data_IF_620087271203
#
_entry.id   IF_620087271203
#
_cell.length_a   1.000
_cell.length_b   1.000
_cell.length_c   1.000
_cell.angle_alpha   90.00
_cell.angle_beta   90.00
_cell.angle_gamma   90.00
#
_symmetry.space_group_name_H-M   'P 1'
#
loop_
_entity.id
_entity.type
_entity.pdbx_description
1 polymer ?
#
# COMPACT_ATOMS: atom_id res chain seq x y z
N UNK A 1 -20.38 -14.45 24.06
CA UNK A 1 -19.70 -13.81 24.93
C UNK A 1 -19.70 -12.70 24.30
N UNK A 2 -20.11 -11.37 25.50
CA UNK A 2 -20.29 -10.35 25.49
C UNK A 2 -18.58 -9.55 24.87
N UNK A 3 -17.72 -9.14 23.58
CA UNK A 3 -16.86 -8.48 23.56
C UNK A 3 -17.10 -6.98 24.25
N UNK A 4 -15.94 -6.77 25.17
CA UNK A 4 -16.23 -5.71 25.47
C UNK A 4 -15.92 -4.76 24.85
N UNK A 5 -16.98 -3.66 23.91
CA UNK A 5 -16.00 -2.53 22.93
C UNK A 5 -15.75 -1.38 24.56
N UNK A 6 -14.53 -1.51 25.02
CA UNK A 6 -14.53 -0.47 25.55
C UNK A 6 -13.03 0.27 24.82
N UNK A 7 -12.67 1.35 24.48
CA UNK A 7 -11.39 1.83 24.09
C UNK A 7 -11.15 1.23 22.27
N UNK A 8 -11.83 2.29 21.44
CA UNK A 8 -11.33 3.07 20.62
C UNK A 8 -12.51 3.51 19.72
N UNK A 9 -12.85 4.94 20.09
CA UNK A 9 -14.01 5.79 19.06
C UNK A 9 -13.48 6.87 19.63
N UNK A 10 -12.51 7.82 19.41
CA UNK A 10 -12.60 8.99 18.93
C UNK A 10 -11.32 9.24 18.20
N UNK A 11 -11.06 9.02 16.74
CA UNK A 11 -10.00 9.49 15.54
C UNK A 11 -11.30 10.06 15.09
N UNK A 12 -11.63 11.25 14.93
CA UNK A 12 -12.98 12.19 14.92
C UNK A 12 -12.02 12.44 13.17
N UNK A 13 -12.59 12.34 12.50
CA UNK A 13 -12.92 12.69 11.20
C UNK A 13 -12.20 14.43 11.08
N UNK A 14 -11.30 14.75 9.88
CA UNK A 14 -10.99 16.23 9.36
C UNK A 14 -11.16 15.69 8.07
N UNK A 15 -11.96 15.12 6.69
CA UNK A 15 -11.78 15.52 5.53
C UNK A 15 -12.67 15.81 5.07
N UNK A 16 -13.33 17.37 5.15
CA UNK A 16 -14.12 17.66 4.56
C UNK A 16 -13.26 18.97 3.16
N UNK A 17 -13.48 18.18 2.15
CA UNK A 17 -12.58 19.10 0.78
C UNK A 17 -14.02 19.75 0.50
N UNK A 18 -14.29 21.30 0.63
CA UNK A 18 -14.94 21.74 -0.70
C UNK A 18 -14.51 23.78 -0.36
N UNK A 19 -13.66 23.97 -1.06
CA UNK A 19 -14.22 24.65 -1.87
C UNK A 19 -14.00 26.13 -1.81
N UNK A 20 -13.08 27.20 -2.25
CA UNK A 20 -13.12 27.76 -4.03
C UNK A 20 -13.78 29.44 -3.59
N UNK A 21 -13.12 30.56 -3.98
CA UNK A 21 -12.95 31.63 -3.96
C UNK A 21 -11.60 32.12 -4.05
N UNK A 22 -11.70 32.54 -5.77
CA UNK A 22 -10.77 33.55 -6.36
C UNK A 22 -11.45 34.59 -7.03
N UNK A 23 -11.02 35.76 -6.66
CA UNK A 23 -11.34 37.02 -7.31
C UNK A 23 -10.47 37.85 -7.96
N UNK A 24 -10.28 38.66 -9.28
CA UNK A 24 -9.87 39.37 -9.46
C UNK A 24 -8.86 39.88 -10.83
N UNK A 25 -9.21 40.21 -12.00
CA UNK A 25 -8.88 41.22 -12.59
C UNK A 25 -8.31 40.47 -13.71
N UNK A 26 -8.91 40.71 -14.91
CA UNK A 26 -9.09 42.00 -15.62
C UNK A 26 -7.71 42.67 -16.14
N UNK A 27 -7.41 41.92 -17.72
CA UNK A 27 -6.65 42.42 -18.69
C UNK A 27 -7.21 42.47 -20.36
N UNK A 28 -7.54 42.69 -20.79
CA UNK A 28 -7.97 43.45 -22.49
C UNK A 28 -6.14 43.08 -23.16
N UNK A 29 -6.17 42.67 -24.26
CA UNK A 29 -4.67 42.18 -25.32
C UNK A 29 -5.39 41.87 -26.19
N UNK A 30 -5.82 42.71 -27.11
CA UNK A 30 -6.22 42.00 -28.52
C UNK A 30 -5.05 42.16 -29.28
N UNK A 31 -4.50 41.42 -30.06
CA UNK A 31 -3.48 41.60 -31.07
C UNK A 31 -3.67 40.44 -32.45
N UNK A 32 -4.07 40.89 -33.13
CA UNK A 32 -3.84 39.66 -34.48
C UNK A 32 -1.81 39.57 -34.90
N UNK A 33 -2.12 38.69 -35.65
CA UNK A 33 -0.73 38.36 -36.58
C UNK A 33 -0.75 37.01 -36.76
N UNK A 34 -0.82 36.33 -38.65
CA UNK A 34 -0.28 35.34 -38.94
C UNK A 34 1.14 35.25 -38.97
N UNK A 35 1.20 33.76 -39.99
CA UNK A 35 2.17 33.28 -40.78
C UNK A 35 3.76 33.12 -39.96
N UNK A 36 3.99 31.35 -39.97
CA UNK A 36 4.64 31.03 -41.02
C UNK A 36 4.96 29.84 -40.25
N UNK A 37 4.76 28.59 -41.48
CA UNK A 37 5.69 27.11 -40.85
C UNK A 37 6.32 27.22 -40.71
N UNK A 38 7.11 26.31 -39.53
CA UNK A 38 8.59 26.21 -38.92
C UNK A 38 8.26 24.49 -38.71
N UNK A 39 9.24 23.44 -39.04
CA UNK A 39 8.95 22.11 -39.06
C UNK A 39 8.89 21.57 -37.61
N UNK A 40 8.01 20.53 -37.70
CA UNK A 40 7.73 19.20 -36.39
C UNK A 40 9.41 18.95 -36.08
N UNK A 41 9.75 19.87 -35.19
CA UNK A 41 10.74 19.47 -33.91
C UNK A 41 10.20 18.79 -33.23
N UNK A 42 10.21 17.16 -33.21
CA UNK A 42 10.54 16.44 -32.44
C UNK A 42 10.43 16.83 -30.58
N UNK A 43 9.40 17.24 -30.02
CA UNK A 43 9.35 18.17 -28.94
C UNK A 43 9.76 16.75 -28.43
N UNK A 44 10.92 16.34 -27.65
CA UNK A 44 11.41 15.38 -26.91
C UNK A 44 10.24 15.91 -25.78
N UNK A 45 9.36 15.23 -25.34
CA UNK A 45 8.68 15.16 -23.84
C UNK A 45 9.36 14.82 -22.87
N UNK A 46 10.07 15.88 -21.86
CA UNK A 46 10.39 14.97 -20.84
C UNK A 46 9.64 14.80 -19.89
N UNK A 47 9.90 14.06 -19.03
CA UNK A 47 8.86 13.42 -18.00
C UNK A 47 8.71 14.78 -16.60
N UNK A 48 7.49 14.86 -16.38
CA UNK A 48 7.28 15.86 -14.95
C UNK A 48 6.73 15.01 -14.16
N UNK A 49 6.93 15.37 -12.75
CA UNK A 49 6.54 15.34 -11.02
C UNK A 49 5.17 15.48 -11.10
N UNK A 50 4.06 14.50 -10.73
CA UNK A 50 3.00 14.99 -11.08
C UNK A 50 2.48 15.49 -9.86
N UNK A 51 3.34 16.00 -8.85
CA UNK A 51 3.13 16.26 -7.34
C UNK A 51 3.44 17.94 -7.67
N UNK A 52 4.57 18.83 -8.59
CA UNK A 52 5.00 19.53 -8.59
C UNK A 52 5.55 20.76 -9.58
N UNK A 53 4.57 20.01 -10.82
CA UNK A 53 4.99 19.52 -11.93
C UNK A 53 6.34 19.98 -12.72
N UNK A 54 7.41 20.18 -11.84
CA UNK A 54 8.61 20.32 -12.40
C UNK A 54 9.01 18.98 -13.21
N UNK A 55 10.18 18.90 -14.15
CA UNK A 55 10.73 17.93 -15.05
C UNK A 55 11.31 16.97 -13.70
N UNK A 56 10.87 15.54 -13.76
CA UNK A 56 11.73 14.82 -13.68
C UNK A 56 13.28 14.50 -13.55
N UNK A 57 13.76 14.24 -12.63
CA UNK A 57 15.34 14.51 -12.33
C UNK A 57 15.94 12.94 -12.94
N UNK A 58 17.11 13.53 -13.50
CA UNK A 58 17.50 12.34 -14.49
C UNK A 58 17.18 12.36 -15.63
N UNK A 59 18.26 11.51 -16.48
CA UNK A 59 18.01 11.62 -17.82
C UNK A 59 17.18 9.83 -18.39
N UNK A 60 16.12 10.16 -19.14
CA UNK A 60 15.27 9.12 -19.51
C UNK A 60 16.17 7.90 -19.33
N UNK A 61 15.57 6.93 -19.24
CA UNK A 61 16.50 5.33 -19.25
C UNK A 61 15.15 4.53 -19.82
N UNK A 62 15.88 3.05 -19.73
CA UNK A 62 14.90 1.54 -20.30
C UNK A 62 15.62 0.67 -19.11
N UNK A 63 16.33 0.93 -18.61
CA UNK A 63 16.93 0.42 -17.20
C UNK A 63 16.03 -0.03 -16.11
N UNK A 64 15.52 -0.66 -15.53
CA UNK A 64 14.37 -0.96 -14.24
C UNK A 64 14.99 -1.98 -13.48
N UNK A 65 15.33 -1.89 -12.43
CA UNK A 65 15.55 -3.09 -11.41
C UNK A 65 14.31 -2.43 -9.97
N UNK A 66 14.29 -3.71 -9.34
CA UNK A 66 13.10 -3.51 -8.21
C UNK A 66 13.37 -4.75 -7.76
N UNK A 67 12.13 -4.97 -7.00
CA UNK A 67 11.82 -5.65 -5.51
C UNK A 67 9.90 -6.31 -5.73
N UNK A 68 9.89 -7.56 -5.60
CA UNK A 68 8.15 -7.89 -5.30
C UNK A 68 8.49 -7.91 -3.35
N UNK A 69 7.56 -7.44 -2.80
CA UNK A 69 7.46 -7.31 -1.55
C UNK A 69 6.51 -7.54 -1.04
N UNK A 70 5.93 -8.31 -0.17
CA UNK A 70 4.54 -8.64 0.39
C UNK A 70 4.95 -8.30 1.80
N UNK A 71 5.11 -9.51 2.64
CA UNK A 71 5.71 -9.51 3.89
C UNK A 71 6.80 -9.46 3.91
N UNK A 72 7.28 -10.28 2.65
CA UNK A 72 8.53 -10.57 2.49
C UNK A 72 8.88 -10.85 1.13
N UNK A 73 10.49 -11.19 0.77
CA UNK A 73 10.34 -10.84 -0.72
C UNK A 73 9.71 -12.31 -1.51
N UNK A 74 8.88 -12.26 -2.09
CA UNK A 74 8.05 -13.17 -3.03
C UNK A 74 9.22 -13.28 -4.54
N UNK A 75 9.92 -14.38 -4.72
CA UNK A 75 10.41 -15.45 -5.15
C UNK A 75 9.30 -16.00 -6.25
N UNK A 76 10.27 -15.59 -7.61
CA UNK A 76 9.45 -16.26 -9.21
C UNK A 76 8.27 -15.73 -9.65
N UNK A 77 8.30 -14.28 -9.18
CA UNK A 77 7.13 -13.78 -9.55
C UNK A 77 7.66 -13.20 -11.00
N UNK A 78 6.49 -13.23 -11.72
CA UNK A 78 6.33 -12.69 -13.18
C UNK A 78 6.25 -11.27 -13.06
N UNK A 79 7.10 -10.26 -13.68
CA UNK A 79 6.99 -8.94 -13.31
C UNK A 79 6.51 -8.28 -14.88
N UNK A 80 5.54 -7.81 -15.16
CA UNK A 80 5.44 -7.17 -16.62
C UNK A 80 5.52 -5.75 -16.73
N UNK A 81 6.34 -4.93 -17.34
CA UNK A 81 5.72 -3.62 -17.26
C UNK A 81 4.88 -2.93 -18.77
N UNK A 82 3.83 -2.20 -18.25
CA UNK A 82 2.93 -1.46 -19.38
C UNK A 82 3.01 -0.13 -19.44
N UNK A 83 2.51 0.12 -20.21
CA UNK A 83 2.38 1.40 -20.84
C UNK A 83 1.19 2.00 -20.04
N UNK A 84 0.76 2.68 -19.14
CA UNK A 84 -0.59 3.42 -18.87
C UNK A 84 -1.47 4.40 -20.01
N UNK A 85 -2.89 3.80 -19.98
CA UNK A 85 -3.53 4.43 -21.22
C UNK A 85 -4.33 5.69 -20.51
N UNK A 86 -4.90 6.52 -20.94
CA UNK A 86 -5.58 7.53 -20.12
C UNK A 86 -6.44 6.98 -19.18
N UNK A 87 -7.41 6.52 -19.85
CA UNK A 87 -8.05 5.39 -18.82
C UNK A 87 -7.88 4.77 -17.24
N UNK A 88 -6.32 5.09 -17.20
CA UNK A 88 -5.68 4.22 -16.05
C UNK A 88 -5.72 2.98 -16.84
N UNK A 89 -6.33 2.11 -17.62
CA UNK A 89 -5.92 0.78 -18.44
C UNK A 89 -4.35 -0.12 -18.93
N UNK A 90 -4.01 -0.75 -18.87
CA UNK A 90 -3.21 -1.63 -19.29
C UNK A 90 -2.93 -1.30 -20.75
N UNK A 91 -2.45 -0.19 -21.26
CA UNK A 91 -1.48 -0.32 -22.57
C UNK A 91 -0.57 -1.52 -23.19
N UNK A 92 0.38 -0.79 -24.12
CA UNK A 92 1.01 -2.02 -24.44
C UNK A 92 1.81 -2.08 -23.94
N UNK A 93 2.39 -3.59 -23.62
CA UNK A 93 3.61 -4.26 -22.93
C UNK A 93 5.16 -3.97 -22.88
N UNK A 94 5.94 -3.50 -22.43
CA UNK A 94 7.44 -2.90 -22.55
C UNK A 94 8.54 -3.36 -22.06
N UNK A 95 7.56 -4.54 -21.44
CA UNK A 95 8.78 -5.40 -20.80
C UNK A 95 8.17 -6.40 -19.85
N UNK A 96 9.51 -7.41 -19.54
CA UNK A 96 9.26 -8.57 -18.06
C UNK A 96 10.40 -8.86 -17.94
N UNK A 97 10.40 -9.85 -16.44
CA UNK A 97 10.82 -10.34 -15.78
C UNK A 97 10.42 -10.93 -14.78
N UNK A 98 11.20 -11.80 -14.41
CA UNK A 98 10.79 -12.52 -12.97
C UNK A 98 12.07 -12.56 -11.82
N UNK A 99 10.88 -12.58 -10.48
CA UNK A 99 12.04 -12.37 -9.22
C UNK A 99 13.18 -12.98 -9.12
N UNK A 100 14.08 -13.16 -8.60
CA UNK A 100 15.02 -13.76 -8.14
C UNK A 100 15.12 -14.16 -6.35
N UNK A 101 15.89 -15.30 -6.17
CA UNK A 101 14.99 -15.86 -4.84
C UNK A 101 15.02 -14.71 -3.83
N UNK A 102 15.88 -13.66 -3.88
CA UNK A 102 15.60 -12.29 -2.89
C UNK A 102 14.11 -11.18 -3.08
N UNK A 103 13.65 -11.84 -4.17
CA UNK A 103 12.36 -10.99 -4.83
C UNK A 103 12.68 -9.93 -5.81
N UNK A 104 14.24 -9.84 -5.80
CA UNK A 104 14.40 -8.37 -6.42
C UNK A 104 14.63 -8.94 -8.71
N UNK A 105 14.11 -7.97 -8.98
CA UNK A 105 13.68 -8.69 -10.65
C UNK A 105 14.45 -7.35 -11.33
N UNK A 106 15.58 -7.86 -12.57
CA UNK A 106 16.09 -6.54 -13.61
C UNK A 106 15.19 -6.75 -14.78
N UNK A 107 15.10 -5.70 -14.98
CA UNK A 107 14.07 -5.60 -16.56
C UNK A 107 15.06 -4.51 -17.50
N UNK A 108 14.99 -4.68 -18.89
CA UNK A 108 15.01 -3.88 -19.78
C UNK A 108 13.46 -3.46 -20.78
N UNK A 109 13.42 -2.24 -20.42
CA UNK A 109 12.26 -2.25 -21.85
C UNK A 109 12.28 -1.79 -23.00
N UNK A 110 11.80 -1.96 -23.54
CA UNK A 110 11.84 -1.83 -25.04
C UNK A 110 11.49 -0.74 -25.61
N UNK A 111 11.26 0.44 -24.79
CA UNK A 111 11.34 1.67 -24.99
C UNK A 111 11.00 2.83 -24.14
N UNK A 112 12.06 3.38 -24.03
CA UNK A 112 11.81 4.87 -22.92
C UNK A 112 10.38 5.06 -22.92
N UNK A 113 9.50 5.27 -21.78
CA UNK A 113 8.58 6.08 -21.31
C UNK A 113 7.83 6.99 -21.83
N UNK A 114 9.08 8.27 -22.39
CA UNK A 114 8.51 9.17 -22.38
C UNK A 114 8.54 9.52 -23.59
N UNK A 115 8.85 8.97 -24.86
CA UNK A 115 8.84 9.06 -26.16
C UNK A 115 7.28 9.61 -26.31
N UNK A 116 6.12 9.18 -25.09
CA UNK A 116 4.66 9.68 -25.27
C UNK A 116 4.30 10.34 -23.79
N UNK A 117 4.94 10.60 -22.98
CA UNK A 117 4.56 10.96 -21.51
C UNK A 117 3.47 9.87 -21.08
N UNK A 118 4.01 8.58 -21.07
CA UNK A 118 2.82 7.13 -20.42
C UNK A 118 3.41 7.25 -19.17
N UNK A 119 2.69 6.75 -17.86
CA UNK A 119 2.83 6.33 -17.01
C UNK A 119 3.57 5.50 -17.16
N UNK A 120 4.15 4.25 -16.26
CA UNK A 120 4.57 2.63 -16.14
C UNK A 120 3.55 2.21 -14.90
N UNK A 121 2.73 1.36 -15.78
CA UNK A 121 2.23 0.01 -14.61
C UNK A 121 3.53 -1.15 -14.81
N UNK A 122 3.76 -1.60 -13.70
CA UNK A 122 4.53 -3.07 -13.13
C UNK A 122 3.30 -3.90 -12.77
N UNK A 123 2.82 -5.35 -13.01
CA UNK A 123 2.25 -5.71 -12.69
C UNK A 123 2.86 -7.33 -12.25
N UNK A 124 2.92 -7.42 -10.86
CA UNK A 124 3.80 -8.78 -10.53
C UNK A 124 2.79 -9.84 -10.49
N UNK A 125 3.14 -10.92 -11.21
CA UNK A 125 1.67 -11.59 -10.42
C UNK A 125 2.75 -13.28 -10.69
N UNK A 126 1.52 -14.46 -9.60
CA UNK A 126 2.11 -15.40 -9.25
C UNK A 126 3.61 -15.11 -8.09
N UNK A 127 4.31 -16.42 -8.01
CA UNK A 127 5.37 -16.63 -7.35
C UNK A 127 4.98 -16.63 -5.73
N UNK A 128 5.60 -17.03 -5.01
CA UNK A 128 5.65 -17.00 -3.18
C UNK A 128 6.55 -16.41 -2.28
N UNK A 129 6.01 -15.60 -0.88
CA UNK A 129 6.85 -15.27 -0.20
C UNK A 129 6.59 -16.19 1.24
N UNK A 130 7.66 -15.90 2.25
CA UNK A 130 7.25 -16.45 3.66
C UNK A 130 6.50 -15.06 4.28
N UNK A 131 5.23 -15.32 4.53
CA UNK A 131 4.55 -14.62 5.45
C UNK A 131 5.34 -14.02 6.42
N UNK A 132 5.48 -12.86 7.30
CA UNK A 132 6.29 -12.27 8.31
C UNK A 132 5.29 -12.92 9.53
N UNK A 133 3.75 -12.81 9.37
CA UNK A 133 3.09 -13.18 10.54
C UNK A 133 2.98 -14.48 11.33
N UNK A 134 2.55 -15.61 10.01
CA UNK A 134 2.84 -16.79 10.16
C UNK A 134 3.68 -17.80 10.27
N UNK A 135 4.95 -17.50 9.27
CA UNK A 135 5.42 -18.29 8.45
C UNK A 135 5.44 -19.08 7.86
N UNK A 136 4.54 -18.84 7.33
CA UNK A 136 3.58 -19.67 6.05
C UNK A 136 4.13 -18.78 4.76
N UNK A 137 3.85 -20.52 3.82
CA UNK A 137 4.25 -20.17 2.01
C UNK A 137 2.82 -19.90 1.62
N UNK A 138 2.82 -17.86 1.15
CA UNK A 138 1.74 -17.58 0.45
C UNK A 138 2.21 -17.70 -1.04
N UNK A 139 1.07 -17.68 -1.12
CA UNK A 139 1.09 -17.50 -3.22
C UNK A 139 0.83 -15.93 -3.42
N UNK A 140 1.51 -15.35 -3.62
CA UNK A 140 1.27 -13.85 -4.34
C UNK A 140 -0.01 -14.09 -5.61
N UNK A 141 -0.65 -12.94 -5.02
CA UNK A 141 -2.04 -12.86 -6.31
C UNK A 141 -1.50 -12.52 -7.63
N UNK A 142 -1.74 -10.71 -7.64
CA UNK A 142 -1.40 -9.46 -8.59
C UNK A 142 -1.10 -8.43 -7.70
N UNK A 143 -0.40 -7.80 -7.81
CA UNK A 143 0.64 -7.18 -7.14
C UNK A 143 0.75 -6.03 -8.15
N UNK A 144 0.46 -4.44 -7.69
CA UNK A 144 0.86 -3.73 -9.26
C UNK A 144 1.38 -2.49 -8.23
N UNK A 145 1.97 -1.45 -9.04
CA UNK A 145 2.68 -0.56 -9.07
C UNK A 145 2.75 0.42 -10.25
N UNK A 146 1.90 1.93 -10.09
CA UNK A 146 2.29 3.06 -11.07
C UNK A 146 3.15 3.90 -10.66
N UNK A 147 4.26 4.14 -11.84
CA UNK A 147 4.66 5.40 -11.71
C UNK A 147 4.83 5.91 -12.56
N UNK A 148 5.20 7.50 -12.91
CA UNK A 148 5.16 8.67 -13.34
C UNK A 148 6.12 8.62 -14.46
N UNK A 149 7.39 8.41 -14.00
CA UNK A 149 8.69 8.19 -14.35
C UNK A 149 9.46 7.08 -14.19
N UNK A 150 10.38 6.84 -15.02
CA UNK A 150 11.88 5.98 -15.10
C UNK A 150 12.58 6.34 -15.41
N UNK A 151 13.76 7.21 -14.62
CA UNK A 151 15.20 7.85 -15.14
C UNK A 151 16.28 7.27 -14.61
N UNK A 152 16.96 7.58 -14.93
CA UNK A 152 18.57 7.48 -14.03
C UNK A 152 18.66 7.92 -13.19
N UNK A 153 17.47 8.57 -12.11
CA UNK A 153 17.67 8.81 -10.58
C UNK A 153 16.50 8.14 -10.19
N UNK A 154 15.96 7.39 -10.72
CA UNK A 154 14.48 6.47 -9.83
C UNK A 154 14.08 5.52 -11.31
N UNK A 155 15.04 4.58 -11.33
CA UNK A 155 14.53 3.22 -11.94
C UNK A 155 14.64 2.09 -10.63
N UNK A 156 14.81 2.39 -9.95
CA UNK A 156 14.85 1.08 -8.52
C UNK A 156 12.90 1.42 -8.05
N UNK A 157 12.41 0.05 -8.23
CA UNK A 157 10.80 0.06 -7.48
C UNK A 157 10.84 -1.22 -6.77
N UNK A 158 9.79 -0.83 -5.97
CA UNK A 158 9.51 -2.05 -4.68
C UNK A 158 7.58 -1.81 -4.64
N UNK A 159 7.09 -3.47 -5.30
CA UNK A 159 6.18 -3.50 -5.50
C UNK A 159 5.27 -3.93 -4.21
N UNK A 160 4.48 -3.79 -3.48
CA UNK A 160 3.89 -4.33 -2.40
C UNK A 160 2.49 -4.25 -2.59
N UNK A 161 1.75 -4.79 -1.05
CA UNK A 161 0.07 -4.86 -1.20
C UNK A 161 -0.27 -3.31 -0.93
N UNK A 162 0.44 -2.26 -0.60
CA UNK A 162 0.13 -0.47 -0.50
C UNK A 162 0.42 -0.26 -1.96
N UNK A 163 1.46 0.02 -2.71
CA UNK A 163 1.29 0.15 -3.94
C UNK A 163 0.40 -0.31 -5.23
N UNK A 164 0.14 -1.40 -4.90
CA UNK A 164 -1.04 -2.15 -5.33
C UNK A 164 -2.38 -1.37 -5.42
N UNK A 165 -2.83 -1.10 -3.99
CA UNK A 165 -3.41 -0.18 -3.36
C UNK A 165 -3.72 1.28 -4.15
N UNK A 166 -2.64 2.08 -4.04
CA UNK A 166 -2.56 2.96 -4.64
C UNK A 166 -2.58 2.82 -6.74
N UNK A 167 -2.46 1.64 -6.96
CA UNK A 167 -2.41 1.87 -8.44
C UNK A 167 -3.68 1.15 -8.64
N UNK A 168 -4.57 0.74 -8.04
CA UNK A 168 -5.88 0.16 -8.02
C UNK A 168 -6.86 1.35 -8.20
N UNK A 169 -6.59 2.66 -7.04
CA UNK A 169 -6.90 3.46 -7.21
C UNK A 169 -7.02 4.52 -8.15
N UNK A 170 -5.90 4.77 -8.57
CA UNK A 170 -5.29 5.57 -9.82
C UNK A 170 -5.98 5.26 -10.78
N UNK A 171 -6.49 3.97 -11.37
CA UNK A 171 -7.14 3.28 -12.24
C UNK A 171 -8.59 3.81 -12.13
N UNK A 172 -9.04 3.43 -10.88
CA UNK A 172 -10.48 3.95 -11.08
C UNK A 172 -10.74 5.45 -10.89
N UNK A 173 -9.98 6.46 -10.69
CA UNK A 173 -9.68 7.70 -10.92
C UNK A 173 -9.78 8.01 -12.21
N UNK A 174 -9.03 7.16 -13.01
CA UNK A 174 -9.01 7.61 -14.64
C UNK A 174 -9.62 7.40 -15.06
N UNK A 175 -10.06 5.95 -15.06
CA UNK A 175 -11.86 5.63 -15.46
C UNK A 175 -12.78 6.43 -15.24
N UNK A 176 -12.86 7.31 -14.34
CA UNK A 176 -13.99 7.79 -13.66
C UNK A 176 -13.80 9.78 -14.46
N UNK A 177 -12.55 9.53 -15.63
CA UNK A 177 -12.20 10.77 -16.24
C UNK A 177 -11.32 11.46 -15.31
N UNK A 178 -10.81 11.39 -14.46
CA UNK A 178 -9.24 12.03 -13.80
C UNK A 178 -8.29 11.66 -15.08
N UNK A 179 -7.73 12.69 -14.65
CA UNK A 179 -6.71 12.72 -15.29
C UNK A 179 -5.01 11.93 -14.78
N UNK A 180 -4.56 10.66 -15.23
CA UNK A 180 -3.25 10.33 -14.96
C UNK A 180 -2.80 10.51 -13.89
N UNK A 181 -2.19 12.44 -13.95
CA UNK A 181 -1.50 12.88 -12.76
C UNK A 181 -2.45 13.10 -11.77
N UNK A 182 -3.76 13.21 -11.67
CA UNK A 182 -4.36 13.36 -10.52
C UNK A 182 -4.95 12.14 -10.32
N UNK A 183 -5.33 11.00 -10.64
CA UNK A 183 -5.25 9.79 -10.28
C UNK A 183 -4.37 9.12 -9.50
N UNK A 184 -2.67 9.16 -10.08
CA UNK A 184 -1.57 9.05 -9.39
C UNK A 184 -1.55 9.77 -8.07
N UNK A 185 -1.73 11.27 -7.79
CA UNK A 185 -1.53 11.66 -6.72
C UNK A 185 -2.93 11.04 -5.41
N UNK A 186 -4.10 11.28 -6.33
CA UNK A 186 -5.37 10.00 -4.98
C UNK A 186 -4.93 9.05 -4.89
N UNK A 187 -4.23 8.55 -5.77
CA UNK A 187 -3.68 7.03 -5.31
C UNK A 187 -2.59 7.16 -4.15
N UNK A 188 -1.72 7.73 -4.40
CA UNK A 188 -0.22 8.25 -3.56
C UNK A 188 -1.02 8.24 -2.15
N UNK A 189 -1.90 9.30 -2.56
CA UNK A 189 -2.16 9.88 -1.19
C UNK A 189 -2.94 8.95 -0.33
N UNK A 190 -3.95 8.01 -0.78
CA UNK A 190 -4.47 7.19 0.16
C UNK A 190 -3.87 6.04 0.86
N UNK A 191 -2.93 6.00 -0.01
CA UNK A 191 -1.78 5.07 0.83
C UNK A 191 -1.29 5.54 2.30
N UNK A 192 -0.71 6.88 1.75
CA UNK A 192 0.05 7.18 3.07
C UNK A 192 -0.89 7.60 4.40
N UNK A 193 -2.87 7.84 3.89
CA UNK A 193 -3.24 7.62 5.06
C UNK A 193 -3.82 6.37 5.53
N UNK A 194 -3.79 5.57 5.16
CA UNK A 194 -4.11 3.98 5.49
C UNK A 194 -3.19 3.36 6.46
N UNK A 195 -2.13 3.66 6.41
CA UNK A 195 -1.29 3.31 7.23
C UNK A 195 -0.54 4.66 8.70
N UNK A 196 -1.70 5.13 8.93
CA UNK A 196 -2.34 6.19 9.99
C UNK A 196 -0.53 7.41 10.23
N UNK A 197 -0.04 7.65 8.94
CA UNK A 197 1.22 8.23 9.02
C UNK A 197 0.51 9.69 8.31
N UNK A 198 0.42 10.20 9.83
CA UNK A 198 0.29 12.02 9.52
C UNK A 198 1.41 12.84 9.57
N UNK A 199 2.80 11.82 8.90
CA UNK A 199 3.95 12.23 8.45
C UNK A 199 4.60 11.46 7.78
N UNK A 200 5.35 11.86 6.97
CA UNK A 200 6.07 11.81 5.33
C UNK A 200 6.72 10.45 5.46
N UNK A 201 6.35 9.44 4.60
CA UNK A 201 7.04 8.45 3.45
C UNK A 201 7.61 9.15 2.35
N UNK A 202 7.58 10.32 2.11
CA UNK A 202 8.34 11.66 1.17
C UNK A 202 9.17 11.62 2.50
N UNK A 203 10.24 10.98 2.45
CA UNK A 203 11.48 11.66 2.35
C UNK A 203 11.11 13.12 2.12
N UNK A 204 11.17 13.94 2.75
CA UNK A 204 10.96 15.54 3.08
C UNK A 204 11.99 16.09 2.18
N UNK A 205 13.72 15.20 1.74
CA UNK A 205 14.71 15.77 1.28
C UNK A 205 14.95 15.15 0.21
N UNK A 206 14.38 14.36 -0.75
CA UNK A 206 14.73 13.62 -2.06
C UNK A 206 14.49 14.11 -3.48
N UNK A 207 13.96 15.38 -3.08
CA UNK A 207 13.80 16.12 -3.98
C UNK A 207 12.54 15.86 -4.89
N UNK A 208 12.15 14.60 -4.87
CA UNK A 208 10.65 13.62 -5.56
C UNK A 208 9.57 13.25 -5.08
N UNK A 209 8.87 14.40 -4.03
CA UNK A 209 8.09 14.49 -3.29
C UNK A 209 6.57 13.62 -4.61
N UNK A 210 6.08 12.78 -3.40
CA UNK A 210 5.05 11.64 -3.63
C UNK A 210 5.35 10.75 -4.91
N UNK A 211 6.83 10.07 -4.77
CA UNK A 211 6.77 9.12 -5.86
C UNK A 211 7.89 8.82 -4.72
N UNK A 212 8.65 8.84 -3.85
CA UNK A 212 9.86 8.21 -3.66
C UNK A 212 9.29 6.98 -2.66
N UNK A 213 7.87 6.93 -2.30
CA UNK A 213 7.85 5.55 -1.32
C UNK A 213 7.49 4.59 -2.65
N UNK A 214 6.97 4.62 -4.12
CA UNK A 214 7.30 3.69 -4.95
C UNK A 214 9.18 2.92 -4.78
N UNK A 215 9.76 3.27 -4.26
CA UNK A 215 11.16 2.87 -4.32
C UNK A 215 11.90 2.46 -2.52
N UNK A 216 10.93 2.83 -1.95
CA UNK A 216 11.36 2.52 -0.29
C UNK A 216 11.07 0.97 -0.26
N UNK A 217 12.30 0.39 0.38
CA UNK A 217 12.46 -0.78 0.32
C UNK A 217 11.79 -0.94 2.41
N UNK A 218 10.60 -2.17 2.25
CA UNK A 218 10.39 -2.26 3.91
C UNK A 218 11.20 -2.45 5.06
N UNK A 219 11.19 -2.06 5.66
CA UNK A 219 12.69 -2.28 6.86
C UNK A 219 13.78 -2.08 6.96
N UNK A 220 13.91 -0.76 5.71
CA UNK A 220 15.40 -0.68 5.31
C UNK A 220 15.52 0.77 6.17
N UNK A 221 16.85 1.44 5.88
CA UNK A 221 17.11 2.70 7.00
C UNK A 221 16.17 4.13 5.99
N UNK A 222 15.78 3.92 4.95
CA UNK A 222 14.74 4.60 4.51
C UNK A 222 13.47 4.78 5.58
N UNK A 223 12.75 3.29 5.47
CA UNK A 223 11.70 3.33 6.10
C UNK A 223 11.92 3.59 7.65
N UNK A 224 12.10 4.90 7.87
CA UNK A 224 12.26 4.95 9.19
C UNK A 224 10.88 4.70 10.43
N UNK A 225 10.78 4.42 11.53
CA UNK A 225 10.83 3.91 12.41
C UNK A 225 9.81 2.39 11.49
N UNK A 226 10.14 1.75 10.67
CA UNK A 226 9.89 0.23 10.04
C UNK A 226 8.08 0.75 10.04
N UNK A 227 7.79 1.64 9.20
CA UNK A 227 6.13 2.39 9.41
C UNK A 227 5.98 1.28 8.18
N UNK A 228 6.40 1.43 7.28
CA UNK A 228 5.64 0.25 6.11
C UNK A 228 6.01 -1.39 5.71
N UNK A 229 7.07 -1.43 6.66
CA UNK A 229 7.09 -2.59 6.94
C UNK A 229 5.58 -3.14 7.97
N UNK A 230 5.77 -2.80 9.13
CA UNK A 230 4.98 -2.94 9.83
C UNK A 230 3.36 -3.23 9.78
N UNK A 231 2.99 -2.00 8.58
CA UNK A 231 1.56 -2.12 7.71
C UNK A 231 1.53 -3.16 6.55
N UNK A 232 3.17 -3.68 6.39
CA UNK A 232 2.33 -4.97 5.50
C UNK A 232 2.36 -6.04 6.48
N UNK A 233 2.90 -6.19 7.67
CA UNK A 233 2.68 -6.93 8.45
C UNK A 233 1.36 -7.06 8.86
N UNK A 234 0.62 -5.70 9.22
CA UNK A 234 -0.78 -6.03 9.21
C UNK A 234 -1.67 -6.67 8.52
N UNK A 235 -1.17 -6.28 7.27
CA UNK A 235 -2.10 -6.84 6.06
C UNK A 235 -1.97 -8.20 6.39
N UNK A 236 -0.88 -9.12 6.64
CA UNK A 236 -1.06 -10.52 6.58
C UNK A 236 -1.74 -11.03 7.93
N UNK A 237 -1.69 -9.91 9.40
CA UNK A 237 -1.98 -10.18 10.57
C UNK A 237 -4.00 -10.51 10.71
N UNK A 238 -3.87 -9.19 9.46
CA UNK A 238 -5.49 -9.35 8.81
C UNK A 238 -5.86 -11.17 8.07
N UNK A 239 -5.27 -11.42 7.43
CA UNK A 239 -5.35 -12.50 7.15
C UNK A 239 -5.08 -13.76 7.92
N UNK A 240 -4.09 -13.80 8.95
CA UNK A 240 -4.04 -14.78 10.14
C UNK A 240 -5.45 -14.92 10.96
N UNK A 241 -5.57 -13.72 11.42
CA UNK A 241 -6.70 -13.50 12.04
C UNK A 241 -8.42 -13.79 10.90
N UNK A 242 -8.58 -13.85 10.10
CA UNK A 242 -9.98 -14.54 9.37
C UNK A 242 -9.57 -15.41 8.55
N UNK A 243 -8.74 -16.07 8.75
CA UNK A 243 -8.48 -16.86 7.96
C UNK A 243 -8.29 -16.95 6.65
N UNK A 244 -8.15 -16.21 5.63
CA UNK A 244 -8.03 -15.84 4.59
C UNK A 244 -6.82 -15.83 3.75
N UNK A 245 -6.64 -16.75 2.63
CA UNK A 245 -5.19 -16.48 1.44
C UNK A 245 -5.02 -14.66 2.04
N UNK A 246 -3.70 -15.08 1.59
CA UNK A 246 -3.04 -13.19 1.46
C UNK A 246 -3.20 -12.62 0.10
N UNK A 247 -3.70 -12.89 -1.07
CA UNK A 247 -4.07 -12.51 -2.38
C UNK A 247 -5.30 -12.04 -2.11
N UNK A 248 -6.15 -12.78 -1.09
CA UNK A 248 -7.52 -12.30 -1.14
C UNK A 248 -7.37 -11.29 0.23
N UNK A 249 -6.58 -10.93 0.80
CA UNK A 249 -6.49 -9.69 1.78
C UNK A 249 -6.12 -8.57 0.59
N UNK A 250 -5.13 -8.69 -0.01
CA UNK A 250 -4.79 -7.70 -0.83
C UNK A 250 -5.95 -7.52 -1.72
N UNK A 251 -6.46 -8.28 -2.03
CA UNK A 251 -8.08 -7.71 -2.99
C UNK A 251 -8.88 -7.24 -2.28
N UNK A 252 -9.35 -7.82 -1.04
CA UNK A 252 -9.94 -7.09 0.24
C UNK A 252 -9.59 -5.20 0.55
N UNK A 253 -8.48 -5.59 0.54
CA UNK A 253 -7.85 -4.03 1.08
C UNK A 253 -7.85 -2.57 -0.26
N UNK A 254 -7.68 -2.96 -1.73
CA UNK A 254 -7.39 -2.78 -2.05
C UNK A 254 -9.03 -2.38 -2.93
N UNK A 255 -9.62 -3.33 -2.90
CA UNK A 255 -11.42 -3.09 -3.24
C UNK A 255 -12.07 -2.34 -1.85
N UNK A 256 -11.72 -2.89 -0.94
CA UNK A 256 -12.96 -1.77 0.01
C UNK A 256 -12.20 -0.51 0.38
N UNK A 257 -11.04 0.04 -0.83
CA UNK A 257 -10.72 1.62 -0.54
C UNK A 257 -10.55 1.72 -1.78
N UNK A 258 -11.35 1.45 -2.93
CA UNK A 258 -11.62 1.83 -4.42
C UNK A 258 -11.62 3.40 -4.37
N UNK A 259 -12.75 3.84 -3.81
CA UNK A 259 -13.38 4.76 -4.10
C UNK A 259 -12.58 5.89 -2.90
N UNK A 260 -11.79 5.79 -2.09
CA UNK A 260 -10.94 6.44 -1.02
C UNK A 260 -11.89 6.72 0.16
N UNK A 261 -12.70 6.04 0.32
CA UNK A 261 -14.06 5.47 1.71
C UNK A 261 -13.75 4.80 2.06
N UNK A 262 -13.66 3.77 2.85
CA UNK A 262 -13.94 2.33 2.93
C UNK A 262 -15.72 1.86 2.45
N UNK A 263 -15.50 0.78 1.96
CA UNK A 263 -16.30 0.37 1.06
C UNK A 263 -17.06 -1.35 1.56
N UNK A 264 -18.15 -2.33 1.94
CA UNK A 264 -18.61 -3.79 1.83
C UNK A 264 -18.44 -3.90 0.14
N UNK A 265 -18.60 -2.57 -1.13
CA UNK A 265 -19.10 -3.17 -2.35
C UNK A 265 -17.90 -2.43 -3.23
N UNK A 266 -18.09 -2.63 -4.25
CA UNK A 266 -17.30 -2.18 -5.87
C UNK A 266 -18.19 -0.68 -6.00
N UNK A 267 -17.64 -0.04 -6.81
CA UNK A 267 -18.63 1.44 -7.33
C UNK A 267 -19.13 0.82 -7.98
N UNK A 268 -19.22 -0.17 -8.93
CA UNK A 268 -20.59 -0.72 -9.67
C UNK A 268 -21.93 -0.98 -9.06
N UNK A 269 -21.58 -1.32 -6.80
CA UNK A 269 -23.02 -1.82 -6.17
C UNK A 269 -22.36 -3.48 -5.26
N UNK A 270 -21.23 -3.80 -6.46
CA UNK A 270 -21.01 -5.34 -6.64
C UNK A 270 -20.75 -5.71 -5.37
N UNK A 271 -20.97 -6.74 -4.24
CA UNK A 271 -20.41 -7.16 -2.86
C UNK A 271 -19.00 -7.31 -3.41
N UNK A 272 -17.88 -7.41 -2.26
CA UNK A 272 -16.95 -7.85 -2.73
C UNK A 272 -17.19 -9.28 -1.70
N UNK A 273 -16.73 -9.96 -2.44
CA UNK A 273 -16.66 -11.45 -2.74
C UNK A 273 -15.17 -11.70 -2.27
N UNK A 274 -15.46 -12.57 -0.54
CA UNK A 274 -13.98 -12.96 -0.38
C UNK A 274 -13.96 -14.18 -0.07
N UNK A 275 -14.25 -15.32 -0.60
CA UNK A 275 -14.34 -16.85 -0.87
C UNK A 275 -14.44 -17.28 0.68
N UNK A 276 -14.37 -18.30 0.36
CA UNK A 276 -14.44 -19.35 2.50
C UNK A 276 -13.18 -20.88 2.22
N UNK A 277 -13.23 -20.86 2.90
CA UNK A 277 -12.60 -22.60 3.26
C UNK A 277 -13.61 -23.33 2.91
N UNK A 278 -13.34 -24.58 1.92
CA UNK A 278 -14.30 -25.48 1.90
C UNK A 278 -13.13 -27.31 1.68
N UNK A 279 -13.33 -27.58 2.92
CA UNK A 279 -12.62 -28.99 3.17
C UNK A 279 -11.13 -29.00 2.84
N UNK A 280 -10.61 -27.73 3.34
CA UNK A 280 -8.80 -27.42 3.53
C UNK A 280 -8.75 -26.87 2.11
N UNK A 281 -9.40 -26.65 1.02
CA UNK A 281 -9.12 -25.84 -0.04
C UNK A 281 -9.80 -24.50 -0.05
N UNK A 282 -8.91 -23.33 -0.38
CA UNK A 282 -9.71 -22.24 -0.42
C UNK A 282 -10.66 -22.02 -1.77
N UNK A 283 -12.11 -21.82 -1.29
CA UNK A 283 -13.03 -21.70 -2.79
C UNK A 283 -13.15 -19.99 -3.03
N UNK A 284 -12.98 -19.62 -3.49
CA UNK A 284 -12.54 -17.84 -4.00
C UNK A 284 -14.24 -17.95 -4.54
N UNK A 285 -14.75 -18.58 -5.24
CA UNK A 285 -16.21 -18.50 -5.77
C UNK A 285 -17.20 -18.53 -4.81
N UNK A 286 -17.17 -18.91 -3.57
CA UNK A 286 -17.86 -19.10 -2.39
C UNK A 286 -18.47 -18.09 -2.05
N UNK A 287 -19.81 -17.72 -2.25
CA UNK A 287 -20.78 -16.56 -1.53
C UNK A 287 -20.53 -15.99 -0.30
N UNK A 288 -19.35 -15.57 0.50
CA UNK A 288 -18.69 -15.14 1.59
C UNK A 288 -18.23 -13.95 1.10
N UNK A 289 -18.94 -12.58 1.71
CA UNK A 289 -18.82 -11.39 1.03
C UNK A 289 -17.61 -10.63 2.84
N UNK A 290 -17.45 -9.11 2.64
CA UNK A 290 -16.93 -9.02 2.86
C UNK A 290 -17.60 -8.11 4.25
N UNK A 291 -19.04 -7.66 3.60
CA UNK A 291 -20.17 -7.37 4.33
C UNK A 291 -19.95 -8.31 5.50
N UNK A 292 -20.31 -9.73 5.09
CA UNK A 292 -20.70 -10.79 6.14
C UNK A 292 -19.31 -10.48 6.97
N UNK A 293 -18.35 -10.58 6.60
CA UNK A 293 -16.94 -10.90 7.45
C UNK A 293 -17.39 -9.57 8.48
N UNK A 294 -17.52 -8.63 8.02
CA UNK A 294 -17.43 -7.07 8.55
C UNK A 294 -18.75 -7.28 10.25
N UNK A 295 -19.87 -7.46 9.71
CA UNK A 295 -21.08 -7.95 10.58
C UNK A 295 -20.85 -8.42 11.56
N UNK A 296 -19.79 -10.41 11.39
CA UNK A 296 -19.45 -11.04 12.64
C UNK A 296 -17.88 -10.10 13.54
N UNK A 297 -17.76 -8.76 13.18
CA UNK A 297 -16.73 -8.08 13.58
C UNK A 297 -17.12 -6.74 13.85
N UNK A 298 -18.15 -6.26 14.37
CA UNK A 298 -18.59 -5.22 14.78
C UNK A 298 -18.33 -3.94 13.98
N UNK A 299 -18.69 -4.67 12.57
CA UNK A 299 -18.67 -3.69 11.24
C UNK A 299 -17.71 -2.94 11.29
N UNK A 300 -15.97 -2.74 11.51
CA UNK A 300 -15.21 -2.59 11.74
C UNK A 300 -14.25 -2.83 10.29
N UNK A 301 -14.28 -1.75 9.42
CA UNK A 301 -13.51 -2.65 7.88
C UNK A 301 -12.40 -2.17 8.14
N UNK A 302 -11.88 -3.19 7.17
CA UNK A 302 -10.26 -3.65 7.01
C UNK A 302 -9.12 -2.96 7.46
N UNK A 303 -9.32 -1.73 7.37
CA UNK A 303 -8.35 -0.82 7.15
C UNK A 303 -8.42 -0.25 8.96
N UNK A 304 -9.08 -0.42 9.02
CA UNK A 304 -9.41 0.03 10.90
C UNK A 304 -8.16 -0.98 11.59
N UNK A 305 -9.13 -2.10 10.89
CA UNK A 305 -8.34 -3.54 11.48
C UNK A 305 -7.23 -3.47 12.04
N UNK A 306 -6.71 -3.60 10.41
CA UNK A 306 -5.56 -3.18 10.04
C UNK A 306 -4.46 -1.93 10.80
N UNK A 307 -4.87 -1.48 10.71
CA UNK A 307 -4.63 -0.08 11.78
C UNK A 307 -4.54 -0.35 13.20
N UNK A 308 -5.62 -1.43 14.05
CA UNK A 308 -5.05 -1.70 15.27
C UNK A 308 -4.09 -2.87 15.31
N UNK A 309 -3.80 -3.80 14.65
CA UNK A 309 -3.10 -4.75 14.63
C UNK A 309 -1.16 -3.80 14.67
N UNK A 310 -1.43 -2.96 13.92
CA UNK A 310 -0.21 -2.21 14.07
C UNK A 310 -0.04 -1.67 15.63
N UNK A 311 -1.37 -1.45 16.31
CA UNK A 311 -1.09 -0.41 17.50
C UNK A 311 -0.71 -2.07 18.40
N UNK A 312 -1.40 -2.87 18.43
CA UNK A 312 -1.44 -4.19 19.05
C UNK A 312 -0.09 -4.88 19.24
N UNK A 313 0.50 -4.52 17.75
CA UNK A 313 2.28 -4.79 18.10
C UNK A 313 3.32 -4.06 18.53
N UNK A 314 2.75 -2.84 18.32
CA UNK A 314 3.91 -1.94 19.08
C UNK A 314 3.55 -1.75 21.09
N UNK A 315 2.19 -2.16 21.24
CA UNK A 315 1.89 -1.99 22.44
C UNK A 315 1.87 -3.10 23.46
N UNK A 316 2.09 -4.41 22.72
CA UNK A 316 2.85 -5.71 23.40
C UNK A 316 4.38 -5.76 23.14
N UNK A 317 5.25 -5.25 22.28
CA UNK A 317 6.20 -5.03 22.88
C UNK A 317 6.96 -4.16 23.70
N UNK A 318 6.39 -2.90 23.46
CA UNK A 318 6.81 -1.99 24.54
C UNK A 318 6.30 -2.40 26.21
N UNK A 319 5.29 -3.25 25.87
CA UNK A 319 5.16 -3.29 27.30
C UNK A 319 5.47 -4.89 27.95
N UNK A 320 6.22 -5.01 27.07
CA UNK A 320 7.53 -6.68 27.39
C UNK A 320 8.90 -5.64 27.77
N UNK A 321 8.93 -4.84 26.96
CA UNK A 321 10.30 -4.35 27.18
C UNK A 321 9.85 -3.37 28.16
N UNK A 322 9.09 -2.81 28.80
CA UNK A 322 8.60 -1.82 29.98
C UNK A 322 9.26 -0.20 29.53
N UNK A 323 9.44 -0.13 28.07
CA UNK A 323 9.83 1.29 27.28
C UNK A 323 8.82 1.33 26.35
N UNK A 324 7.91 2.64 26.63
CA UNK A 324 6.91 3.24 25.88
C UNK A 324 7.34 4.04 24.97
N UNK A 325 8.55 5.01 24.80
CA UNK A 325 8.74 5.81 23.81
C UNK A 325 8.50 5.41 22.58
N UNK A 326 9.19 3.94 21.97
CA UNK A 326 9.40 3.62 20.57
C UNK A 326 7.37 4.01 20.13
N UNK A 327 6.66 3.80 21.36
CA UNK A 327 5.39 3.95 21.05
C UNK A 327 4.99 4.66 20.72
N UNK A 328 4.96 6.16 21.65
CA UNK A 328 4.35 7.15 21.29
C UNK A 328 5.24 8.14 20.49
N UNK A 329 6.20 7.87 19.46
CA UNK A 329 7.40 8.07 18.44
C UNK A 329 6.35 7.91 17.93
N UNK A 330 5.50 6.53 17.50
CA UNK A 330 5.21 6.44 16.47
C UNK A 330 3.69 6.66 16.57
N UNK A 331 2.81 6.58 17.61
CA UNK A 331 1.51 6.88 17.53
C UNK A 331 1.62 8.10 18.98
N UNK A 332 1.70 9.49 18.83
CA UNK A 332 1.52 10.54 19.44
C UNK A 332 0.57 10.59 20.19
N UNK A 333 0.52 10.87 21.64
CA UNK A 333 -0.63 11.16 22.36
C UNK A 333 -0.99 12.45 21.94
N UNK A 334 -2.52 12.64 21.57
CA UNK A 334 -2.96 14.36 21.75
C UNK A 334 -2.65 14.90 22.96
N UNK A 335 -2.91 15.94 22.76
CA UNK A 335 -2.61 16.93 24.02
C UNK A 335 -3.78 16.91 24.95
N UNK A 336 -3.57 16.92 26.41
CA UNK A 336 -4.17 15.95 27.42
C UNK A 336 -5.02 14.48 27.44
N UNK A 337 -4.44 13.94 26.34
CA UNK A 337 -4.77 12.28 26.47
C UNK A 337 -3.84 11.65 27.22
N UNK A 338 -4.41 10.94 28.27
CA UNK A 338 -3.93 10.10 29.82
C UNK A 338 -3.03 8.65 28.87
N UNK A 339 -1.77 8.84 29.24
CA UNK A 339 -0.44 7.53 29.04
C UNK A 339 -1.52 6.50 29.08
N UNK A 340 -1.90 5.93 28.09
CA UNK A 340 -2.47 4.55 27.93
C UNK A 340 -2.03 3.35 28.53
N UNK A 341 -0.89 3.22 28.88
CA UNK A 341 -0.46 2.19 29.14
C UNK A 341 0.16 2.63 31.13
N UNK A 342 -0.10 3.46 31.50
CA UNK A 342 0.07 4.15 32.61
C UNK A 342 -1.41 3.88 33.44
N UNK A 343 -2.45 4.35 32.65
CA UNK A 343 -3.66 4.45 33.18
C UNK A 343 -4.55 2.81 33.38
N UNK A 344 -3.43 1.44 33.42
CA UNK A 344 -4.21 0.31 33.38
C UNK A 344 -5.30 -0.69 32.48
N UNK A 345 -4.48 -2.18 32.27
CA UNK A 345 -5.21 -2.79 31.21
C UNK A 345 -4.74 -2.92 29.72
N UNK A 346 -4.30 -2.02 29.58
CA UNK A 346 -3.16 -1.59 27.82
C UNK A 346 -2.36 -2.74 27.62
N UNK A 347 -1.76 -2.79 28.51
CA UNK A 347 -0.67 -4.04 28.11
C UNK A 347 -1.53 -5.51 28.23
N UNK A 348 -1.98 -5.64 28.99
CA UNK A 348 -3.02 -7.15 29.36
C UNK A 348 -3.74 -7.39 28.49
N UNK A 349 -4.59 -5.74 27.54
CA UNK A 349 -5.46 -6.07 26.13
C UNK A 349 -4.32 -6.35 24.91
N UNK A 350 -3.09 -5.83 25.07
CA UNK A 350 -2.47 -5.88 23.79
C UNK A 350 -1.84 -7.07 23.73
N UNK A 351 -1.29 -8.16 25.02
CA UNK A 351 -1.26 -9.30 25.31
C UNK A 351 -1.97 -10.23 25.02
N UNK A 352 -3.37 -10.10 25.15
CA UNK A 352 -4.27 -10.92 24.92
C UNK A 352 -4.31 -11.03 23.06
N UNK A 353 -4.66 -9.92 22.37
CA UNK A 353 -4.88 -9.90 21.18
C UNK A 353 -3.40 -10.29 20.42
N UNK A 354 -2.14 -10.15 20.60
CA UNK A 354 -1.25 -11.09 20.49
C UNK A 354 -1.58 -12.38 20.43
N UNK A 355 -1.71 -12.23 21.46
CA UNK A 355 -2.17 -14.04 21.60
C UNK A 355 -2.87 -15.14 21.54
N UNK A 356 -4.10 -14.03 20.67
CA UNK A 356 -5.53 -14.79 20.38
C UNK A 356 -4.25 -15.16 18.43
N UNK A 357 -3.95 -14.26 18.39
CA UNK A 357 -3.45 -14.33 16.76
C UNK A 357 -2.45 -15.55 16.90
N UNK A 358 -1.78 -15.35 17.36
CA UNK A 358 -0.89 -16.56 17.99
C UNK A 358 -1.43 -18.22 18.15
N UNK A 359 -2.31 -18.17 18.91
CA UNK A 359 -3.37 -18.92 19.03
C UNK A 359 -3.87 -19.52 17.75
N UNK A 360 -4.56 -18.44 16.49
CA UNK A 360 -4.70 -18.67 14.99
C UNK A 360 -3.80 -19.24 14.40
N UNK A 361 -2.37 -18.96 14.20
CA UNK A 361 -1.45 -19.64 13.32
C UNK A 361 -1.94 -21.51 13.17
N UNK A 362 -1.85 -21.71 15.02
CA UNK A 362 -2.28 -23.35 14.32
C UNK A 362 -3.18 -24.10 14.53
N UNK A 363 -4.14 -23.22 13.84
CA UNK A 363 -5.62 -23.44 13.75
C UNK A 363 -6.34 -23.37 12.31
N UNK A 364 -5.68 -22.08 11.56
CA UNK A 364 -6.09 -21.92 10.46
C UNK A 364 -6.13 -22.89 9.15
N UNK A 365 -6.74 -22.64 8.42
CA UNK A 365 -6.60 -23.20 7.04
C UNK A 365 -5.17 -22.69 6.34
N UNK A 366 -5.15 -21.57 6.28
CA UNK A 366 -3.88 -20.68 5.97
C UNK A 366 -3.19 -20.93 5.79
N UNK A 367 -2.64 -21.85 7.87
CA UNK A 367 -1.14 -21.88 7.90
C UNK A 367 -1.05 -23.89 7.75
N UNK A 368 -1.97 -24.39 7.66
CA UNK A 368 -2.29 -26.22 7.76
C UNK A 368 -1.58 -26.26 5.98
N UNK A 369 -1.61 -25.05 5.11
CA UNK A 369 -1.38 -25.34 3.81
C UNK A 369 -0.10 -25.23 3.45
N UNK A 370 1.21 -25.13 4.24
CA UNK A 370 2.34 -25.43 3.90
C UNK A 370 2.93 -24.49 5.43
N UNK A 371 3.39 -25.71 6.43
CA UNK A 371 4.06 -25.14 7.64
C UNK A 371 5.33 -26.13 7.39
N UNK A 372 6.69 -25.38 7.57
CA UNK A 372 7.70 -25.78 7.73
C UNK A 372 8.32 -25.23 8.98
N UNK A 373 8.15 -24.77 9.90
CA UNK A 373 8.17 -23.82 11.71
C UNK A 373 7.14 -23.27 12.42
N UNK A 374 7.46 -23.21 13.29
CA UNK A 374 6.39 -22.82 14.25
C UNK A 374 6.25 -21.35 14.40
N UNK A 375 5.32 -20.97 14.62
CA UNK A 375 5.42 -19.44 15.18
C UNK A 375 4.59 -18.61 14.23
N UNK A 376 3.47 -17.35 15.17
CA UNK A 376 3.39 -16.11 14.83
C UNK A 376 4.75 -15.51 15.39
N UNK A 377 5.38 -14.94 14.11
CA UNK A 377 6.28 -13.45 14.77
C UNK A 377 5.95 -12.45 15.47
N UNK A 378 5.30 -11.77 16.30
CA UNK A 378 5.29 -10.94 16.97
C UNK A 378 6.30 -9.52 16.81
N UNK A 379 5.89 -8.71 16.33
CA UNK A 379 7.47 -7.88 16.36
C UNK A 379 7.93 -7.42 17.92
N UNK A 380 8.40 -8.55 18.41
CA UNK A 380 9.01 -8.64 19.85
C UNK A 380 10.52 -7.91 19.50
N UNK A 381 10.69 -8.27 18.48
CA UNK A 381 12.31 -7.22 17.60
C UNK A 381 11.46 -6.33 16.99
N UNK A 382 11.91 -4.92 17.01
CA UNK A 382 11.86 -4.25 15.76
C UNK A 382 12.69 -4.83 14.78
N UNK A 383 12.45 -4.85 13.88
CA UNK A 383 13.54 -5.20 12.42
C UNK A 383 14.39 -4.16 12.50
N UNK A 384 15.34 -4.52 12.93
CA UNK A 384 16.89 -3.85 13.58
C UNK A 384 16.93 -2.21 13.20
N UNK A 385 17.04 -1.71 14.40
CA UNK A 385 17.26 -0.44 14.60
C UNK A 385 17.76 0.40 15.95
N UNK A 386 17.50 -0.24 17.12
CA UNK A 386 17.86 0.26 18.38
C UNK A 386 18.99 -0.48 19.03
N UNK A 387 19.79 0.54 18.08
CA UNK A 387 20.98 0.53 18.70
C UNK A 387 22.64 -0.11 17.78
N UNK A 388 23.29 0.65 16.72
CA UNK A 388 24.49 0.52 16.79
C UNK A 388 24.56 2.15 16.39
#
# INVERSE_FOLDING_TARGET
MKKMLLASLIASAALAACGGGGGGGGGSGTSTGGSTGTGSTNTTKVPTNPYTNQQAPGASTTTVMGEVYNSGATVGATVAAYLVNADGSNGTAIGTATTGADGTFSMTLSQAPYATASYVRFVATGGTYTSTSDKTTQTNGSLELVTPYVTTAFENFVITPLTNVASQRATQVASTGGTLANAYTSGAGMVLSLIGMTNPILPQDTGTPGVDYLALVPGSSGDTLNAYADALNAIEAYGVQHDLPSSVVDQVLSQSQLTGNASTTLPNGTAINIGQWQSGTFNASATYTLATLESTNGNVPPYAEMHQFMLWEYGHADCASGNYTPYFTRFPLATGEPNIFTSGGACTTYDTFVSNIDAKVATNQRSLALVTGPGYVPQTTPVVGAGQ
#
